data_IF_265996617534
#
_entry.id   IF_265996617534
#
_cell.length_a   1.000
_cell.length_b   1.000
_cell.length_c   1.000
_cell.angle_alpha   90.00
_cell.angle_beta   90.00
_cell.angle_gamma   90.00
#
_symmetry.space_group_name_H-M   'P 1'
#
loop_
_entity.id
_entity.type
_entity.pdbx_description
1 polymer ?
#
# COMPACT_ATOMS: atom_id res chain seq x y z
N UNK A 1 -9.06 -9.05 -29.13
CA UNK A 1 -9.31 -8.31 -28.25
C UNK A 1 -8.76 -7.10 -26.86
N UNK A 2 -8.91 -6.22 -27.53
CA UNK A 2 -8.05 -5.02 -26.76
C UNK A 2 -9.11 -4.46 -25.31
N UNK A 3 -7.92 -4.99 -24.30
CA UNK A 3 -8.30 -4.60 -23.02
C UNK A 3 -7.37 -3.51 -22.79
N UNK A 4 -8.00 -2.44 -22.09
CA UNK A 4 -7.34 -1.92 -21.76
C UNK A 4 -6.57 -1.65 -20.30
N UNK A 5 -5.59 -1.24 -19.98
CA UNK A 5 -5.05 -1.14 -18.58
C UNK A 5 -4.46 0.23 -18.08
N UNK A 6 -5.54 0.24 -17.49
CA UNK A 6 -5.42 2.07 -16.90
C UNK A 6 -4.73 2.20 -15.52
N UNK A 7 -3.85 3.13 -15.71
CA UNK A 7 -2.80 2.93 -14.34
C UNK A 7 -2.78 3.98 -13.73
N UNK A 8 -2.76 4.10 -12.46
CA UNK A 8 -3.02 5.15 -11.69
C UNK A 8 -1.90 5.23 -10.67
N UNK A 9 -1.00 6.66 -10.44
CA UNK A 9 -0.06 6.57 -9.78
C UNK A 9 -0.75 7.43 -8.41
N UNK A 10 -0.48 7.07 -7.40
CA UNK A 10 -1.20 7.54 -5.48
C UNK A 10 -0.29 8.12 -4.96
N UNK A 11 0.38 9.73 -4.63
CA UNK A 11 1.71 9.89 -3.90
C UNK A 11 1.22 9.14 -2.45
N UNK A 12 2.42 8.64 -2.38
CA UNK A 12 2.69 8.09 -0.61
C UNK A 12 3.81 8.47 0.20
N UNK A 13 3.61 8.46 1.33
CA UNK A 13 5.06 8.73 1.67
C UNK A 13 6.02 7.47 2.27
N UNK A 14 7.07 7.39 2.10
CA UNK A 14 8.16 6.14 2.74
C UNK A 14 9.07 6.99 3.56
N UNK A 15 8.84 6.93 4.58
CA UNK A 15 10.05 7.80 5.69
C UNK A 15 9.70 9.18 5.38
N UNK A 16 11.04 10.05 5.08
CA UNK A 16 10.93 11.27 4.38
C UNK A 16 10.71 11.34 3.53
N UNK A 17 10.74 10.60 2.30
CA UNK A 17 10.76 10.68 0.74
C UNK A 17 9.34 10.67 0.42
N UNK A 18 9.03 11.14 -1.15
CA UNK A 18 7.91 10.78 -1.93
C UNK A 18 8.09 8.92 -2.21
N UNK A 19 7.22 8.18 -2.31
CA UNK A 19 7.04 6.81 -3.24
C UNK A 19 5.54 7.18 -3.97
N UNK A 20 5.52 5.97 -5.00
CA UNK A 20 4.19 5.90 -5.66
C UNK A 20 3.92 4.87 -4.77
N UNK A 21 2.29 4.35 -5.17
CA UNK A 21 1.21 3.17 -5.00
C UNK A 21 0.72 3.33 -6.28
N UNK A 22 0.48 2.41 -6.68
CA UNK A 22 0.41 2.25 -8.51
C UNK A 22 -1.64 1.25 -7.98
N UNK A 23 -2.27 2.27 -8.85
CA UNK A 23 -3.69 1.63 -8.92
C UNK A 23 -3.66 0.88 -10.00
N UNK A 24 -4.11 -0.39 -10.35
CA UNK A 24 -4.58 -0.98 -11.51
C UNK A 24 -5.94 -1.10 -11.97
N UNK A 25 -6.40 -0.50 -12.98
CA UNK A 25 -7.95 -0.55 -13.37
C UNK A 25 -8.67 -0.22 -12.01
N UNK A 26 -8.48 0.49 -11.11
CA UNK A 26 -9.50 0.70 -9.91
C UNK A 26 -9.50 -0.23 -9.18
N UNK A 27 -8.78 -1.51 -9.59
CA UNK A 27 -9.01 -2.59 -8.67
C UNK A 27 -8.09 -2.69 -7.72
N UNK A 28 -7.02 -3.16 -8.15
CA UNK A 28 -5.69 -3.47 -7.19
C UNK A 28 -4.71 -2.32 -7.10
N UNK A 29 -3.96 -2.10 -5.59
CA UNK A 29 -3.48 -1.10 -5.37
C UNK A 29 -2.02 -2.02 -4.78
N UNK A 30 -1.06 -1.68 -5.36
CA UNK A 30 0.00 -2.00 -5.39
C UNK A 30 1.09 -0.95 -4.60
N UNK A 31 1.74 -1.60 -3.46
CA UNK A 31 2.43 0.07 -2.71
C UNK A 31 3.60 -1.20 -1.81
N UNK A 32 4.41 -1.28 -2.77
CA UNK A 32 5.40 -1.65 -2.08
C UNK A 32 6.70 -0.94 -0.90
N UNK A 33 6.99 0.38 -1.28
CA UNK A 33 7.79 1.43 -0.39
C UNK A 33 6.43 2.27 0.20
N UNK A 34 6.37 1.99 1.17
CA UNK A 34 5.01 2.75 1.79
C UNK A 34 5.04 2.77 3.41
N UNK A 35 5.13 3.93 3.98
CA UNK A 35 4.93 4.40 5.29
C UNK A 35 3.31 4.81 5.52
N UNK A 36 3.13 5.50 5.05
CA UNK A 36 1.77 6.37 5.01
C UNK A 36 1.18 7.02 3.97
N UNK A 37 -0.37 6.23 4.08
CA UNK A 37 -1.40 6.62 2.80
C UNK A 37 -1.83 7.99 3.05
N UNK A 38 -1.88 9.47 2.22
CA UNK A 38 -2.69 10.57 2.04
C UNK A 38 -3.95 10.35 2.43
N UNK A 39 -4.67 11.11 3.43
CA UNK A 39 -6.13 10.61 3.56
C UNK A 39 -6.92 11.05 2.26
N UNK A 40 -6.70 12.13 2.03
CA UNK A 40 -7.12 12.48 0.81
C UNK A 40 -7.88 12.07 -0.34
N UNK A 41 -6.47 10.66 -0.58
CA UNK A 41 -6.39 9.61 -1.68
C UNK A 41 -7.33 8.09 -1.39
N UNK A 42 -8.01 8.63 0.31
CA UNK A 42 -8.38 7.25 0.89
C UNK A 42 -10.02 7.05 0.06
N UNK A 43 -10.33 7.52 -0.85
CA UNK A 43 -11.20 7.47 -1.73
C UNK A 43 -11.22 6.58 -2.97
N UNK A 44 -10.11 6.71 -3.10
CA UNK A 44 -9.80 5.68 -4.68
C UNK A 44 -9.43 4.22 -4.37
N UNK A 45 -9.23 4.58 -2.89
CA UNK A 45 -8.41 3.07 -2.32
C UNK A 45 -9.92 2.43 -1.79
N UNK A 46 -11.06 2.76 -1.56
CA UNK A 46 -12.37 2.57 -0.27
C UNK A 46 -12.45 0.93 -1.67
N UNK A 47 -12.67 -0.22 -0.78
CA UNK A 47 -13.13 -1.17 -1.23
C UNK A 47 -12.51 -1.44 -2.37
N UNK A 48 -11.30 -1.81 -2.54
CA UNK A 48 -10.80 -2.12 -4.05
C UNK A 48 -10.60 -3.61 -4.01
N UNK A 49 -10.33 -4.46 -4.91
CA UNK A 49 -10.29 -5.99 -4.99
C UNK A 49 -9.17 -6.20 -4.25
N UNK A 50 -8.15 -5.76 -4.59
CA UNK A 50 -6.79 -6.15 -3.91
C UNK A 50 -5.74 -5.07 -3.82
N UNK A 51 -4.89 -5.21 -2.47
CA UNK A 51 -4.44 -4.09 -1.78
C UNK A 51 -3.06 -5.45 -1.52
N UNK A 52 -2.06 -4.93 -2.45
CA UNK A 52 -0.81 -5.34 -2.01
C UNK A 52 -0.18 -4.41 -1.70
N UNK A 53 0.56 -4.93 -0.57
CA UNK A 53 1.42 -4.24 0.49
C UNK A 53 2.33 -4.86 1.24
N UNK A 54 3.55 -4.10 1.38
CA UNK A 54 4.81 -4.86 2.28
C UNK A 54 4.85 -4.24 3.21
N UNK A 55 4.96 -4.93 4.97
CA UNK A 55 5.19 -4.77 5.93
C UNK A 55 6.25 -5.45 6.53
N UNK A 56 6.51 -4.77 7.60
CA UNK A 56 7.32 -5.52 9.03
C UNK A 56 6.46 -6.29 9.63
N UNK A 57 7.21 -7.25 10.32
CA UNK A 57 5.69 -8.06 11.12
C UNK A 57 6.01 -7.34 12.54
N UNK A 58 7.42 -7.13 12.62
CA UNK A 58 7.48 -7.05 14.31
C UNK A 58 7.66 -5.62 14.90
N UNK A 59 8.86 -4.56 13.77
CA UNK A 59 9.14 -3.56 14.02
C UNK A 59 8.50 -2.45 13.35
N UNK A 60 8.68 -1.32 14.21
CA UNK A 60 8.31 0.05 13.56
C UNK A 60 9.56 0.32 13.08
N UNK A 61 9.15 0.93 11.91
CA UNK A 61 10.14 1.46 10.97
C UNK A 61 9.40 2.73 10.23
N UNK A 62 10.21 3.95 10.49
CA UNK A 62 10.23 5.32 9.80
C UNK A 62 9.22 5.18 8.29
N UNK A 63 10.35 4.48 7.55
CA UNK A 63 10.18 4.38 5.89
C UNK A 63 9.10 3.06 5.20
N UNK A 64 8.75 2.27 6.89
CA UNK A 64 7.59 1.53 6.18
C UNK A 64 6.34 0.70 6.83
N UNK A 65 5.95 0.53 7.17
CA UNK A 65 4.18 0.30 7.55
C UNK A 65 4.30 -1.33 8.46
N UNK A 66 4.21 -1.08 9.59
CA UNK A 66 4.09 -2.59 10.28
C UNK A 66 2.93 -3.34 10.66
N UNK A 67 2.94 -4.53 10.77
CA UNK A 67 1.54 -5.51 10.66
C UNK A 67 0.19 -4.68 11.56
N UNK A 68 0.80 -3.99 12.47
CA UNK A 68 -0.51 -3.29 13.14
C UNK A 68 -0.66 -2.14 11.88
N UNK A 69 0.14 -1.30 11.66
CA UNK A 69 -0.27 -0.29 11.04
C UNK A 69 -1.42 -0.73 9.86
N UNK A 70 -1.18 -1.81 9.01
CA UNK A 70 -1.47 -2.24 7.97
C UNK A 70 -3.10 -2.92 8.78
N UNK A 71 -2.98 -3.37 9.26
CA UNK A 71 -4.43 -3.68 9.86
C UNK A 71 -5.56 -2.64 10.24
N UNK A 72 -5.08 -1.42 10.24
CA UNK A 72 -5.49 -0.23 10.78
C UNK A 72 -6.05 0.23 9.05
N UNK A 73 -5.10 0.30 8.43
CA UNK A 73 -5.49 0.49 6.96
C UNK A 73 -6.14 -0.29 6.25
N UNK A 74 -6.14 -1.50 6.79
CA UNK A 74 -7.21 -2.27 6.29
C UNK A 74 -8.58 -2.17 6.57
N UNK A 75 -8.58 -1.65 7.89
CA UNK A 75 -9.91 -1.38 8.61
C UNK A 75 -10.53 -0.43 7.73
N UNK A 76 -9.71 0.66 7.46
CA UNK A 76 -10.60 2.05 6.96
C UNK A 76 -10.59 2.08 5.29
N UNK A 77 -9.99 1.13 4.73
CA UNK A 77 -10.14 0.70 3.18
C UNK A 77 -10.81 -0.29 3.08
N UNK A 78 -11.18 -1.10 3.61
CA UNK A 78 -11.85 -2.23 3.69
C UNK A 78 -11.80 -2.80 1.92
N UNK A 79 -10.56 -3.22 1.87
CA UNK A 79 -10.42 -4.12 0.39
C UNK A 79 -11.04 -5.14 0.35
N UNK A 80 -11.51 -5.63 -0.82
CA UNK A 80 -11.86 -7.35 -0.78
C UNK A 80 -10.70 -8.10 -0.01
N UNK A 81 -9.70 -8.02 -0.73
CA UNK A 81 -8.75 -8.57 -0.10
C UNK A 81 -7.37 -8.09 -0.06
N UNK A 82 -6.59 -8.60 1.17
CA UNK A 82 -5.06 -8.10 1.19
C UNK A 82 -4.12 -8.65 1.31
N UNK A 83 -3.14 -8.31 0.28
CA UNK A 83 -1.98 -9.60 0.50
C UNK A 83 -0.66 -8.60 0.91
N UNK A 84 0.23 -9.89 2.29
CA UNK A 84 0.96 -8.82 2.44
C UNK A 84 2.37 -9.30 1.94
N UNK A 85 3.25 -8.73 1.31
CA UNK A 85 4.75 -8.88 1.31
C UNK A 85 5.35 -8.64 2.21
N UNK A 86 6.37 -9.33 2.96
CA UNK A 86 7.29 -9.13 3.42
C UNK A 86 8.52 -9.05 3.23
N UNK A 87 8.84 -7.71 3.69
CA UNK A 87 10.52 -7.68 3.70
C UNK A 87 11.66 -7.90 4.73
N UNK A 88 12.56 -8.86 4.27
CA UNK A 88 13.61 -9.34 5.03
C UNK A 88 14.03 -7.80 5.90
N UNK A 89 14.59 -7.99 7.07
CA UNK A 89 14.48 -6.91 7.79
C UNK A 89 15.94 -6.96 7.74
N UNK A 90 17.15 -7.66 7.12
CA UNK A 90 18.34 -6.98 6.45
C UNK A 90 18.12 -6.25 6.05
N UNK A 91 17.05 -5.64 4.77
CA UNK A 91 17.33 -4.81 3.95
C UNK A 91 17.16 -2.92 3.97
N UNK A 92 16.97 -3.31 5.79
CA UNK A 92 17.20 -2.02 6.48
C UNK A 92 17.89 -1.40 7.12
N UNK A 93 19.35 -2.62 6.83
CA UNK A 93 20.38 -2.05 7.84
C UNK A 93 21.22 -0.67 7.17
#
# INVERSE_FOLDING_TARGET
>A
RNKKIILETIPVQHGKIESICYLINNKLAYASDVSLFFKKDYKKLKKIDYLIIDCLWYRNHSAHFNLDQVLELVKDLSPKKTILTKKKEDDYS
#
